data_IF_887142024876
#
_entry.id   IF_887142024876
#
_cell.length_a   1.000
_cell.length_b   1.000
_cell.length_c   1.000
_cell.angle_alpha   90.00
_cell.angle_beta   90.00
_cell.angle_gamma   90.00
#
_symmetry.space_group_name_H-M   'P 1'
#
loop_
_entity.id
_entity.type
_entity.pdbx_description
1 polymer ?
#
# COMPACT_ATOMS: atom_id res chain seq x y z
N UNK A 1 -1.98 -6.74 19.14
CA UNK A 1 -1.85 -5.26 17.95
C UNK A 1 -2.98 -5.87 16.48
N UNK A 2 -3.67 -5.12 15.91
CA UNK A 2 -4.97 -5.44 15.54
C UNK A 2 -4.31 -5.22 13.52
N UNK A 3 -4.34 -6.18 12.97
CA UNK A 3 -4.12 -6.24 11.69
C UNK A 3 -5.44 -6.05 10.62
N UNK A 4 -5.22 -5.07 9.65
CA UNK A 4 -6.96 -4.94 8.82
C UNK A 4 -6.30 -4.59 7.27
N UNK A 5 -6.61 -5.43 6.52
CA UNK A 5 -6.53 -5.57 4.85
C UNK A 5 -7.42 -4.60 3.90
N UNK A 6 -6.60 -4.02 3.17
CA UNK A 6 -7.07 -3.04 1.80
C UNK A 6 -8.07 -4.13 1.22
N UNK A 7 -9.37 -3.90 0.90
CA UNK A 7 -10.12 -4.29 -0.06
C UNK A 7 -10.91 -3.77 -1.07
N UNK A 8 -10.31 -2.59 -1.39
CA UNK A 8 -10.07 -1.85 -2.53
C UNK A 8 -8.89 -1.64 -3.37
N UNK A 9 -8.85 -1.07 -4.64
CA UNK A 9 -8.00 -1.06 -6.15
C UNK A 9 -6.93 -0.24 -5.03
N UNK A 10 -7.37 0.96 -4.12
CA UNK A 10 -6.70 2.25 -3.50
C UNK A 10 -7.65 3.01 -2.83
N UNK A 11 -7.11 2.99 -1.52
CA UNK A 11 -7.67 4.08 -0.37
C UNK A 11 -6.68 4.80 -0.24
N UNK A 12 -7.19 6.28 -0.12
CA UNK A 12 -6.96 7.50 0.37
C UNK A 12 -6.99 7.32 2.07
N UNK A 13 -5.41 7.48 2.46
CA UNK A 13 -5.56 7.96 3.60
C UNK A 13 -5.16 9.25 3.90
N UNK A 14 -6.09 9.84 5.17
CA UNK A 14 -6.39 11.23 5.56
C UNK A 14 -5.14 11.43 6.30
N UNK A 15 -4.97 12.91 6.77
CA UNK A 15 -4.38 13.32 7.99
C UNK A 15 -5.30 13.40 8.75
N UNK A 16 -6.40 13.33 9.02
CA UNK A 16 -7.64 13.53 9.72
C UNK A 16 -8.92 12.77 9.29
N UNK A 17 -9.31 12.48 10.76
CA UNK A 17 -10.77 11.24 10.63
C UNK A 17 -11.90 12.52 9.60
N UNK A 18 -11.33 12.69 8.35
CA UNK A 18 -12.61 13.23 7.95
C UNK A 18 -11.84 12.68 6.36
N UNK A 19 -13.15 13.17 5.18
CA UNK A 19 -13.04 13.19 3.71
C UNK A 19 -12.38 14.60 2.96
N UNK A 20 -12.71 15.72 4.15
CA UNK A 20 -12.82 16.73 3.89
C UNK A 20 -10.92 17.22 3.97
N UNK A 21 -10.10 16.08 5.25
CA UNK A 21 -8.94 16.43 4.92
C UNK A 21 -8.04 16.09 4.11
N UNK A 22 -6.85 16.52 4.13
CA UNK A 22 -5.70 16.60 3.17
C UNK A 22 -5.44 14.65 3.19
N UNK A 23 -5.53 14.29 1.32
CA UNK A 23 -4.73 13.13 1.43
C UNK A 23 -3.43 12.76 1.80
N UNK A 24 -2.51 12.56 2.33
CA UNK A 24 -1.18 12.56 2.57
C UNK A 24 -0.30 10.88 2.30
N UNK A 25 -1.33 10.12 1.74
CA UNK A 25 -0.86 8.92 1.11
C UNK A 25 -1.96 8.06 0.96
N UNK A 26 -2.13 6.82 -0.16
CA UNK A 26 -2.65 5.97 -0.78
C UNK A 26 -1.90 4.61 -0.03
N UNK A 27 -3.37 3.59 0.26
CA UNK A 27 -3.16 2.36 0.35
C UNK A 27 -3.66 1.95 -1.01
N UNK A 28 -2.46 0.67 -0.97
CA UNK A 28 -3.52 -0.87 -2.43
C UNK A 28 -4.27 -1.79 -1.73
N UNK A 29 -4.58 -2.01 -3.33
CA UNK A 29 -5.37 -3.30 -2.11
C UNK A 29 -4.58 -4.88 -1.76
N UNK A 30 -4.77 -5.15 -1.12
CA UNK A 30 -4.24 -6.47 -0.30
C UNK A 30 -3.08 -6.00 0.82
N UNK A 31 -3.02 -4.62 0.27
CA UNK A 31 -1.90 -4.15 1.62
C UNK A 31 -2.54 -4.22 3.16
N UNK A 32 -1.67 -5.07 4.01
CA UNK A 32 -2.02 -4.79 5.44
C UNK A 32 -1.06 -3.88 6.06
N UNK A 33 -2.11 -3.31 6.78
CA UNK A 33 -1.54 -1.92 7.76
C UNK A 33 -2.08 -2.26 9.19
N UNK A 34 -1.25 -1.70 10.03
CA UNK A 34 -1.98 -2.10 11.51
C UNK A 34 -2.59 -1.08 11.71
N UNK A 35 -3.75 -1.55 12.48
CA UNK A 35 -4.80 -0.06 13.45
C UNK A 35 -4.33 0.10 14.62
N UNK A 36 -3.73 1.60 14.80
CA UNK A 36 -3.63 2.08 15.66
C UNK A 36 -4.33 2.65 16.88
N UNK A 37 -5.67 3.48 16.19
CA UNK A 37 -6.76 4.06 16.87
C UNK A 37 -7.83 3.89 15.84
N UNK A 38 -9.41 4.19 16.77
CA UNK A 38 -10.48 4.03 15.70
C UNK A 38 -11.31 5.32 16.73
N UNK A 39 -11.90 5.88 15.33
CA UNK A 39 -13.00 7.25 15.99
C UNK A 39 -13.96 6.55 15.17
N UNK A 40 -15.07 6.56 15.33
CA UNK A 40 -16.78 6.23 14.77
C UNK A 40 -16.43 5.16 13.17
N UNK A 41 -16.29 5.49 12.02
CA UNK A 41 -16.13 4.95 11.07
C UNK A 41 -14.88 5.08 10.59
N UNK A 42 -13.84 5.27 11.27
CA UNK A 42 -12.25 5.42 10.69
C UNK A 42 -11.63 4.87 11.78
N UNK A 43 -10.47 4.36 10.97
CA UNK A 43 -9.32 3.93 12.00
C UNK A 43 -8.00 4.62 11.46
N UNK A 44 -6.89 5.08 12.27
CA UNK A 44 -5.97 5.41 11.96
C UNK A 44 -4.77 4.63 11.88
N UNK A 45 -3.96 4.65 10.81
CA UNK A 45 -3.24 3.18 10.34
C UNK A 45 -1.99 3.51 10.44
N UNK A 46 -1.36 2.46 10.14
CA UNK A 46 0.12 2.53 9.84
C UNK A 46 0.11 1.27 8.63
N UNK A 47 1.12 1.95 7.74
CA UNK A 47 1.71 1.50 6.34
C UNK A 47 2.94 0.78 6.61
N UNK A 48 3.61 -0.46 6.11
CA UNK A 48 4.72 -0.74 5.85
C UNK A 48 5.84 -0.24 5.93
N UNK A 49 5.79 1.51 5.08
CA UNK A 49 6.76 2.58 4.86
C UNK A 49 6.49 3.38 6.13
N UNK A 50 5.99 3.25 7.27
CA UNK A 50 5.47 3.81 8.76
C UNK A 50 4.72 5.30 8.09
N UNK A 51 4.32 5.48 7.11
CA UNK A 51 3.54 6.56 7.22
C UNK A 51 2.08 6.32 7.95
N UNK A 52 1.20 7.03 8.77
CA UNK A 52 0.01 7.07 9.09
C UNK A 52 -0.41 8.62 8.97
N UNK A 53 -1.77 7.90 9.07
CA UNK A 53 -3.07 8.77 8.47
C UNK A 53 -4.55 7.61 8.92
N UNK A 54 -5.44 8.87 8.63
CA UNK A 54 -6.35 7.98 9.03
C UNK A 54 -7.37 7.15 7.88
N UNK A 55 -7.76 6.43 7.88
CA UNK A 55 -8.62 5.52 6.60
C UNK A 55 -10.11 5.22 6.99
N UNK A 56 -11.05 5.21 6.30
CA UNK A 56 -12.68 5.17 6.42
C UNK A 56 -12.96 3.24 6.65
N UNK A 57 -13.04 3.08 7.64
CA UNK A 57 -13.62 1.96 8.04
C UNK A 57 -14.15 0.55 6.82
N UNK A 58 -14.52 1.48 5.78
CA UNK A 58 -15.40 0.71 4.88
C UNK A 58 -14.30 0.37 3.80
N UNK A 59 -12.88 0.57 3.14
CA UNK A 59 -11.74 0.51 3.38
C UNK A 59 -11.44 -0.73 3.77
N UNK A 60 -11.48 -1.11 5.06
CA UNK A 60 -10.81 -2.19 5.72
C UNK A 60 -11.61 -3.81 5.48
N UNK A 61 -11.17 -4.81 5.60
CA UNK A 61 -11.58 -6.00 6.47
C UNK A 61 -10.81 -6.58 7.53
N UNK A 62 -11.45 -6.52 8.65
CA UNK A 62 -10.46 -7.55 9.43
C UNK A 62 -10.13 -8.77 9.09
N UNK A 63 -8.88 -8.72 9.68
CA UNK A 63 -7.73 -10.53 9.54
C UNK A 63 -8.05 -11.27 10.84
N UNK A 64 -9.21 -12.21 10.83
CA UNK A 64 -9.40 -12.99 11.94
C UNK A 64 -8.51 -13.88 12.17
N UNK A 65 -7.74 -14.14 12.91
CA UNK A 65 -6.55 -14.88 13.32
C UNK A 65 -6.70 -16.40 12.52
N UNK A 66 -8.24 -17.23 12.52
CA UNK A 66 -8.42 -17.96 12.17
C UNK A 66 -8.75 -18.16 10.87
N UNK A 67 -8.35 -16.93 9.95
CA UNK A 67 -8.39 -16.83 8.43
C UNK A 67 -6.82 -16.90 8.00
N UNK A 68 -6.41 -17.87 8.55
CA UNK A 68 -4.86 -18.40 8.31
C UNK A 68 -5.07 -19.19 6.85
N UNK A 69 -6.26 -19.37 6.30
CA UNK A 69 -6.12 -20.29 5.05
C UNK A 69 -5.33 -19.18 3.99
N UNK A 70 -4.71 -19.57 3.24
CA UNK A 70 -3.96 -19.13 2.41
C UNK A 70 -5.05 -18.41 1.39
N UNK A 71 -4.93 -16.56 1.68
CA UNK A 71 -6.38 -16.54 0.67
C UNK A 71 -5.95 -16.31 -0.88
N UNK A 72 -6.57 -17.14 -1.20
CA UNK A 72 -6.70 -17.53 -2.50
C UNK A 72 -7.08 -16.44 -3.64
N UNK A 73 -6.61 -15.33 -3.44
CA UNK A 73 -6.57 -14.26 -4.52
C UNK A 73 -5.99 -15.23 -5.84
N UNK A 74 -6.56 -15.45 -6.82
CA UNK A 74 -5.70 -16.12 -8.48
C UNK A 74 -4.61 -15.34 -8.51
N UNK A 75 -3.66 -15.07 -8.21
CA UNK A 75 -2.49 -14.54 -8.74
C UNK A 75 -1.64 -13.74 -7.74
N UNK A 76 -2.05 -14.33 -6.36
CA UNK A 76 -1.37 -13.38 -5.11
C UNK A 76 -0.88 -14.13 -4.25
N UNK A 77 0.56 -15.68 -5.01
CA UNK A 77 1.18 -16.39 -3.80
C UNK A 77 1.47 -15.10 -2.75
N UNK A 78 1.53 -15.82 -1.10
CA UNK A 78 2.22 -15.35 -0.15
C UNK A 78 3.75 -15.48 -1.25
N UNK A 79 4.71 -14.54 -1.08
CA UNK A 79 6.07 -14.73 -1.05
C UNK A 79 6.72 -14.96 0.05
N UNK A 80 6.45 -15.29 0.88
CA UNK A 80 7.07 -16.49 1.78
C UNK A 80 7.51 -17.72 1.23
N UNK A 81 8.69 -17.64 0.55
CA UNK A 81 9.55 -18.37 0.33
C UNK A 81 9.96 -18.89 -0.77
N UNK A 82 9.57 -18.59 -1.67
CA UNK A 82 10.21 -18.56 -3.10
C UNK A 82 11.14 -17.75 -4.04
N UNK A 83 12.53 -18.58 -3.86
CA UNK A 83 13.36 -17.91 -4.51
C UNK A 83 14.53 -16.69 -4.15
N UNK A 84 14.99 -16.73 -3.57
CA UNK A 84 16.02 -15.88 -3.12
C UNK A 84 16.70 -15.46 -4.23
N UNK A 85 16.56 -15.00 -5.62
CA UNK A 85 17.30 -15.33 -6.77
C UNK A 85 18.51 -13.95 -5.61
N UNK A 86 19.91 -15.07 -5.83
CA UNK A 86 20.97 -13.79 -5.56
C UNK A 86 21.08 -12.57 -6.38
N UNK A 87 20.03 -11.61 -6.83
CA UNK A 87 20.56 -10.60 -7.46
C UNK A 87 21.42 -9.87 -7.75
N UNK A 88 22.09 -9.37 -8.82
CA UNK A 88 23.18 -8.51 -8.89
C UNK A 88 22.79 -7.56 -8.51
N UNK A 89 23.39 -6.11 -8.03
CA UNK A 89 23.15 -5.28 -7.39
C UNK A 89 22.62 -4.46 -9.06
N UNK A 90 23.45 -4.38 -10.22
CA UNK A 90 22.87 -4.20 -11.68
C UNK A 90 21.99 -4.41 -12.20
N UNK A 91 21.15 -5.85 -11.70
CA UNK A 91 20.08 -6.18 -12.27
C UNK A 91 18.92 -5.76 -11.33
N UNK A 92 19.37 -5.69 -10.33
CA UNK A 92 18.10 -4.91 -9.11
C UNK A 92 18.08 -2.90 -9.81
N UNK A 93 19.11 -2.62 -10.12
CA UNK A 93 19.42 -1.23 -10.64
C UNK A 93 18.59 -0.94 -12.03
N UNK A 94 18.78 -1.85 -13.16
CA UNK A 94 17.47 -1.83 -13.82
C UNK A 94 16.26 -2.12 -14.33
N UNK A 95 15.93 -3.01 -13.13
CA UNK A 95 14.59 -3.05 -12.93
C UNK A 95 14.02 -2.19 -12.32
N UNK A 96 14.54 -1.39 -11.47
CA UNK A 96 14.20 -0.39 -10.69
C UNK A 96 13.60 0.88 -12.06
N UNK A 97 14.93 1.32 -12.61
CA UNK A 97 14.99 2.54 -13.80
C UNK A 97 13.47 1.55 -15.06
N UNK A 98 13.61 0.39 -15.18
CA UNK A 98 12.65 -0.38 -16.20
C UNK A 98 10.95 -0.01 -15.42
N UNK A 99 11.01 -0.25 -14.60
CA UNK A 99 10.12 -0.14 -14.03
C UNK A 99 9.47 1.68 -13.70
N UNK A 100 10.37 2.20 -13.67
CA UNK A 100 10.32 3.96 -13.60
C UNK A 100 9.82 4.71 -14.53
N UNK A 101 10.15 3.50 -15.95
CA UNK A 101 10.36 4.08 -16.94
C UNK A 101 8.70 3.70 -17.70
N UNK A 102 8.37 2.59 -16.97
CA UNK A 102 6.86 2.79 -17.63
C UNK A 102 5.87 3.46 -16.53
N UNK A 103 6.51 4.05 -15.88
CA UNK A 103 5.17 5.31 -15.05
C UNK A 103 5.59 6.52 -15.74
N UNK A 104 6.50 6.25 -16.78
CA UNK A 104 6.54 8.25 -17.32
C UNK A 104 5.28 8.71 -18.29
N UNK A 105 4.89 9.70 -18.20
CA UNK A 105 3.68 10.33 -18.90
C UNK A 105 2.76 10.27 -17.52
N UNK A 106 2.24 9.28 -16.51
CA UNK A 106 0.98 9.05 -15.44
C UNK A 106 1.12 10.57 -14.69
N UNK A 107 0.13 11.59 -14.32
CA UNK A 107 -0.01 12.82 -13.69
C UNK A 107 0.80 12.81 -12.45
N UNK A 108 1.01 13.72 -11.88
CA UNK A 108 1.74 13.81 -10.45
C UNK A 108 -0.04 13.94 -9.86
N UNK A 109 -0.07 13.15 -8.89
CA UNK A 109 -1.02 13.60 -7.73
C UNK A 109 -0.24 13.39 -6.14
N UNK A 110 -1.17 14.45 -5.52
CA UNK A 110 -0.18 14.60 -4.50
C UNK A 110 -0.68 14.14 -3.21
N UNK A 111 -0.01 13.14 -2.55
CA UNK A 111 -0.42 11.84 -1.71
C UNK A 111 -0.18 10.50 -2.50
N UNK A 112 -0.47 10.76 -4.03
CA UNK A 112 -0.27 9.31 -4.73
C UNK A 112 0.54 8.54 -4.98
N UNK A 113 0.10 6.90 -4.86
CA UNK A 113 1.06 5.37 -4.76
C UNK A 113 0.01 4.55 -5.86
N UNK A 114 -0.34 5.22 -6.94
CA UNK A 114 -0.97 4.37 -7.67
C UNK A 114 -0.48 5.17 -9.16
N UNK A 115 -1.13 4.05 -10.15
CA UNK A 115 -1.41 3.85 -11.60
C UNK A 115 -2.15 5.26 -12.03
N UNK A 116 -3.47 5.81 -11.46
CA UNK A 116 -3.90 7.19 -10.99
C UNK A 116 -3.64 8.22 -10.91
N UNK A 117 -1.61 8.05 -10.70
CA UNK A 117 -0.98 9.37 -10.07
C UNK A 117 -0.11 8.92 -8.84
N UNK A 118 1.21 9.68 -9.29
CA UNK A 118 2.44 9.60 -8.47
C UNK A 118 2.26 11.20 -7.37
N UNK A 119 2.64 11.11 -6.46
CA UNK A 119 3.67 11.98 -6.03
C UNK A 119 4.87 11.76 -6.26
N UNK A 120 6.00 12.93 -5.91
CA UNK A 120 7.48 12.84 -5.77
C UNK A 120 7.93 11.48 -4.73
N UNK A 121 7.52 11.45 -3.32
CA UNK A 121 7.88 10.46 -2.38
C UNK A 121 7.45 8.94 -2.46
N UNK A 122 5.67 9.24 -3.45
CA UNK A 122 4.86 7.67 -3.75
C UNK A 122 5.70 7.43 -4.82
N UNK A 123 6.11 8.24 -5.81
CA UNK A 123 6.75 7.30 -7.07
C UNK A 123 8.64 6.21 -6.23
N UNK A 124 9.09 7.12 -5.54
CA UNK A 124 10.31 6.09 -4.85
C UNK A 124 9.59 4.91 -4.24
N UNK A 125 8.80 5.49 -3.07
CA UNK A 125 8.51 3.89 -2.30
C UNK A 125 8.08 2.91 -3.37
N UNK A 126 7.50 2.99 -4.08
CA UNK A 126 7.05 2.57 -5.30
C UNK A 126 7.56 1.26 -5.97
N UNK A 127 8.83 2.51 -6.79
CA UNK A 127 10.22 1.74 -7.19
C UNK A 127 11.00 0.90 -6.59
N UNK A 128 10.30 1.21 -4.70
CA UNK A 128 11.73 0.31 -4.26
C UNK A 128 11.07 -0.67 -3.62
N UNK A 129 9.42 -1.00 -3.76
CA UNK A 129 9.09 -2.08 -3.26
C UNK A 129 8.99 -3.22 -4.39
N UNK A 130 9.45 -3.07 -5.30
CA UNK A 130 9.46 -4.24 -6.39
C UNK A 130 10.25 -5.42 -5.80
#
# INVERSE_FOLDING_TARGET
MKIACIIVQVADIYRDHTFSSEVVTQALMSEEVAVLDTYENWSRVEQWDGYKGWINNFFLSEIVESDKSPRFFPGMQRYDKLVLKSFTSDELRNDIISYCKELLGIPYKWGGKSHFGYDCSGLVQMAFKI
#
